data_IF_391154022704
#
_entry.id   IF_391154022704
#
_cell.length_a   1.000
_cell.length_b   1.000
_cell.length_c   1.000
_cell.angle_alpha   90.00
_cell.angle_beta   90.00
_cell.angle_gamma   90.00
#
_symmetry.space_group_name_H-M   'P 1'
#
loop_
_entity.id
_entity.type
_entity.pdbx_description
1 polymer ?
#
# COMPACT_ATOMS: atom_id res chain seq x y z
N UNK A 1 12.97 6.14 -12.32
CA UNK A 1 13.31 7.35 -11.01
C UNK A 1 12.60 7.37 -9.61
N UNK A 2 13.71 7.11 -8.48
CA UNK A 2 13.30 6.60 -7.45
C UNK A 2 12.41 7.98 -6.85
N UNK A 3 11.10 7.48 -5.98
CA UNK A 3 10.64 9.00 -5.89
C UNK A 3 11.58 9.50 -4.50
N UNK A 4 11.46 10.69 -3.96
CA UNK A 4 12.34 11.07 -3.26
C UNK A 4 12.02 10.54 -1.64
N UNK A 5 10.81 9.95 -1.30
CA UNK A 5 10.79 9.36 0.16
C UNK A 5 11.48 8.63 -0.26
N UNK A 6 10.99 7.44 -1.26
CA UNK A 6 11.90 5.87 -1.30
C UNK A 6 13.25 6.23 -0.85
N UNK A 7 13.79 6.81 -1.77
CA UNK A 7 15.34 7.58 -1.67
C UNK A 7 16.04 7.93 -0.39
N UNK A 8 14.79 8.68 0.30
CA UNK A 8 15.22 9.28 1.95
C UNK A 8 15.23 7.85 3.02
N UNK A 9 14.50 7.28 2.74
CA UNK A 9 14.09 5.51 3.38
C UNK A 9 15.51 4.85 3.27
N UNK A 10 15.90 4.49 2.23
CA UNK A 10 17.10 3.66 1.71
C UNK A 10 18.39 4.47 2.22
N UNK A 11 18.65 5.63 1.90
CA UNK A 11 19.84 6.25 2.20
C UNK A 11 20.02 6.27 3.89
N UNK A 12 18.93 6.44 4.68
CA UNK A 12 18.94 6.38 6.43
C UNK A 12 19.18 5.18 7.10
N UNK A 13 18.09 4.38 6.15
CA UNK A 13 18.65 2.53 6.21
C UNK A 13 20.16 2.68 5.90
N UNK A 14 20.62 1.77 5.31
CA UNK A 14 22.27 2.14 4.64
C UNK A 14 23.06 2.94 5.59
N UNK A 15 22.78 4.12 5.57
CA UNK A 15 23.67 4.99 7.37
C UNK A 15 23.64 4.01 8.16
N UNK A 16 22.37 4.19 9.09
CA UNK A 16 22.74 3.30 9.95
C UNK A 16 22.99 1.84 10.12
N UNK A 17 23.22 0.87 8.89
CA UNK A 17 24.05 0.22 8.63
C UNK A 17 25.80 0.29 8.70
N UNK A 18 25.64 1.34 7.88
CA UNK A 18 26.95 1.53 8.15
C UNK A 18 28.24 2.38 9.14
N UNK A 19 26.86 3.04 9.98
CA UNK A 19 27.55 3.70 10.84
C UNK A 19 27.57 2.82 12.49
N UNK A 20 26.38 1.94 11.92
CA UNK A 20 26.70 0.67 13.37
C UNK A 20 27.51 -0.51 13.42
N UNK A 21 27.42 -1.07 11.89
CA UNK A 21 28.14 -2.38 11.89
C UNK A 21 29.60 -2.08 10.91
N UNK A 22 30.28 -1.03 11.05
CA UNK A 22 31.90 -0.14 10.98
C UNK A 22 32.68 -0.29 12.14
N UNK A 23 31.36 -0.28 13.61
CA UNK A 23 31.98 -0.64 14.76
C UNK A 23 31.93 -1.73 15.33
N UNK A 24 31.40 -2.77 14.36
CA UNK A 24 30.79 -4.28 15.30
C UNK A 24 29.19 -3.59 16.02
N UNK A 25 29.18 -2.68 16.28
CA UNK A 25 27.62 -2.46 17.07
C UNK A 25 26.51 -2.85 16.49
N UNK A 26 26.53 -4.58 16.58
CA UNK A 26 24.72 -5.10 16.19
C UNK A 26 23.99 -4.63 17.14
N UNK A 27 24.24 -4.45 18.16
CA UNK A 27 22.43 -3.90 19.09
C UNK A 27 22.07 -2.65 18.95
N UNK A 28 22.71 -1.76 18.89
CA UNK A 28 22.53 -0.73 18.13
C UNK A 28 22.18 -0.60 16.58
N UNK A 29 22.58 -1.36 15.82
CA UNK A 29 21.88 -1.46 13.96
C UNK A 29 20.10 -2.07 14.41
N UNK A 30 20.27 -2.90 15.60
CA UNK A 30 18.57 -3.52 15.63
C UNK A 30 18.49 -2.86 16.12
N UNK A 31 18.61 -1.76 16.95
CA UNK A 31 17.48 -1.09 17.70
C UNK A 31 17.24 -0.36 16.83
N UNK A 32 17.63 0.89 15.71
CA UNK A 32 17.75 1.84 15.24
C UNK A 32 16.68 1.28 14.03
N UNK A 33 17.15 0.06 13.19
CA UNK A 33 16.66 -0.40 12.37
C UNK A 33 15.20 -1.30 12.63
N UNK A 34 14.87 -1.18 13.93
CA UNK A 34 13.93 -1.73 14.25
C UNK A 34 12.94 -0.29 14.86
N UNK A 35 13.05 0.29 15.09
CA UNK A 35 12.73 1.83 15.37
C UNK A 35 12.41 2.45 13.86
N UNK A 36 13.27 2.54 12.67
CA UNK A 36 12.78 2.81 11.76
C UNK A 36 11.59 1.81 10.96
N UNK A 37 11.37 0.60 11.43
CA UNK A 37 10.82 -0.05 10.85
C UNK A 37 8.89 0.54 11.19
N UNK A 38 9.03 0.49 12.13
CA UNK A 38 7.87 1.08 13.48
C UNK A 38 7.91 2.47 12.97
N UNK A 39 8.35 3.50 13.05
CA UNK A 39 7.97 4.80 12.27
C UNK A 39 7.32 4.64 10.79
N UNK A 40 8.36 4.07 9.82
CA UNK A 40 7.89 3.43 8.60
C UNK A 40 6.20 3.10 8.12
N UNK A 41 5.89 2.16 9.13
CA UNK A 41 4.57 1.72 8.99
C UNK A 41 3.32 2.87 9.46
N UNK A 42 3.75 3.82 10.27
CA UNK A 42 2.51 4.54 10.56
C UNK A 42 2.47 5.91 8.90
N UNK A 43 3.66 5.61 7.96
CA UNK A 43 3.63 6.63 7.12
C UNK A 43 2.75 6.08 6.13
N UNK A 44 2.49 7.20 5.42
CA UNK A 44 1.61 7.09 3.79
C UNK A 44 2.26 7.68 2.90
N UNK A 45 1.96 6.97 1.77
CA UNK A 45 2.55 7.39 0.00
C UNK A 45 3.56 6.14 -0.09
N UNK A 46 3.26 6.04 -1.56
CA UNK A 46 4.29 4.90 -2.20
C UNK A 46 5.66 4.55 -1.83
N UNK A 47 6.18 5.40 -2.20
CA UNK A 47 7.91 5.85 -2.04
C UNK A 47 8.22 5.62 -0.37
N UNK A 48 7.60 5.62 0.50
CA UNK A 48 7.96 5.17 2.22
C UNK A 48 7.41 4.09 2.17
N UNK A 49 6.50 3.18 1.65
CA UNK A 49 6.27 2.00 1.23
C UNK A 49 7.06 1.22 0.54
N UNK A 50 7.88 1.59 -0.14
CA UNK A 50 8.85 1.24 -1.14
C UNK A 50 9.91 1.25 -0.29
N UNK A 51 10.44 1.98 0.40
CA UNK A 51 11.23 2.26 1.04
C UNK A 51 10.98 1.18 2.74
N UNK A 52 10.13 1.03 3.38
CA UNK A 52 9.83 -0.34 3.85
C UNK A 52 10.43 -1.54 3.66
N UNK A 53 9.74 -1.54 2.36
CA UNK A 53 9.65 -3.02 1.58
C UNK A 53 11.26 -3.55 1.89
N UNK A 54 12.33 -1.99 1.16
CA UNK A 54 13.79 -2.16 0.80
C UNK A 54 13.99 -2.95 2.48
N UNK A 55 13.63 -1.74 3.36
CA UNK A 55 14.39 -1.75 4.93
C UNK A 55 14.41 -3.38 5.33
N UNK A 56 12.64 -3.89 4.91
CA UNK A 56 12.31 -5.04 5.66
C UNK A 56 12.92 -6.45 5.00
N UNK A 57 13.67 -6.63 3.45
CA UNK A 57 14.32 -7.36 2.77
C UNK A 57 15.61 -7.42 2.93
N UNK A 58 16.14 -5.94 2.88
CA UNK A 58 17.49 -5.78 2.77
C UNK A 58 18.57 -5.97 4.32
N UNK A 59 17.81 -5.34 5.35
CA UNK A 59 18.30 -5.25 6.86
C UNK A 59 17.86 -5.62 7.71
N UNK A 60 16.35 -6.26 7.74
CA UNK A 60 15.94 -7.42 8.75
C UNK A 60 15.75 -9.01 8.28
N UNK A 61 15.10 -9.35 6.80
CA UNK A 61 14.66 -10.26 6.51
C UNK A 61 16.02 -11.54 6.08
N UNK A 62 17.36 -10.44 4.96
CA UNK A 62 18.16 -11.19 4.72
C UNK A 62 19.42 -10.97 5.30
N UNK A 63 19.11 -10.82 6.83
CA UNK A 63 20.25 -10.29 7.88
C UNK A 63 20.21 -11.25 9.15
N UNK A 64 19.70 -12.66 8.56
CA UNK A 64 19.70 -13.66 9.80
C UNK A 64 21.15 -14.17 10.59
N UNK A 65 22.17 -13.21 10.60
CA UNK A 65 23.35 -13.57 11.07
C UNK A 65 23.60 -12.03 12.10
N UNK A 66 22.49 -11.11 12.64
CA UNK A 66 22.59 -10.54 12.77
C UNK A 66 21.03 -10.60 14.00
N UNK A 67 20.25 -11.03 13.42
CA UNK A 67 18.91 -10.67 13.85
C UNK A 67 18.41 -12.53 14.36
N UNK A 68 19.87 -12.84 14.67
CA UNK A 68 19.33 -14.04 15.52
C UNK A 68 19.11 -14.30 16.72
N UNK A 69 18.03 -14.62 17.34
CA UNK A 69 17.96 -15.42 18.57
C UNK A 69 17.77 -14.93 20.07
N UNK A 70 17.02 -13.17 20.09
CA UNK A 70 16.83 -12.58 21.24
C UNK A 70 15.34 -12.72 21.34
N UNK A 71 14.96 -12.58 22.64
CA UNK A 71 13.37 -12.46 22.10
C UNK A 71 13.14 -10.94 21.50
N UNK A 72 14.22 -9.90 21.47
CA UNK A 72 13.47 -8.53 21.20
C UNK A 72 13.62 -8.41 19.62
N UNK A 73 14.43 -9.45 19.35
CA UNK A 73 14.52 -9.47 17.92
C UNK A 73 13.14 -10.38 17.44
N UNK A 74 13.06 -11.39 18.03
CA UNK A 74 11.59 -12.11 17.44
C UNK A 74 10.69 -11.29 16.82
N UNK A 75 10.20 -10.12 17.96
CA UNK A 75 9.45 -9.11 17.69
C UNK A 75 9.31 -8.24 16.19
N UNK A 76 10.56 -7.76 16.10
CA UNK A 76 10.82 -6.93 15.41
C UNK A 76 10.52 -8.24 14.26
N UNK A 77 11.54 -9.25 14.13
CA UNK A 77 11.01 -10.36 12.93
C UNK A 77 9.55 -10.28 12.44
N UNK A 78 9.03 -11.15 13.31
CA UNK A 78 7.55 -11.16 13.10
C UNK A 78 6.91 -9.93 12.32
N UNK A 79 7.02 -9.07 13.12
CA UNK A 79 6.59 -7.45 12.25
C UNK A 79 6.93 -7.03 11.26
N UNK A 80 8.33 -7.46 10.90
CA UNK A 80 8.97 -7.64 9.11
C UNK A 80 8.43 -8.21 8.14
N UNK A 81 8.16 -10.06 8.86
CA UNK A 81 7.64 -11.22 7.71
C UNK A 81 6.01 -10.25 7.87
N UNK A 82 5.64 -9.43 8.50
CA UNK A 82 3.94 -9.70 8.07
C UNK A 82 4.01 -8.31 7.10
N UNK A 83 4.92 -7.11 7.49
CA UNK A 83 5.10 -5.88 6.39
C UNK A 83 5.26 -6.82 5.09
N UNK A 84 6.50 -7.54 5.07
CA UNK A 84 6.79 -8.00 4.09
C UNK A 84 5.53 -8.50 3.33
N UNK A 85 4.68 -9.54 3.84
CA UNK A 85 3.24 -10.11 3.22
C UNK A 85 2.67 -8.83 3.00
N UNK A 86 2.41 -8.08 3.58
CA UNK A 86 0.75 -7.17 2.99
C UNK A 86 1.99 -6.24 1.79
N UNK A 87 2.94 -5.38 2.01
CA UNK A 87 3.64 -4.78 0.71
C UNK A 87 3.68 -5.84 -0.09
N UNK A 88 3.71 -7.29 -0.24
CA UNK A 88 3.89 -7.76 -1.59
C UNK A 88 2.31 -7.71 -2.45
N UNK A 89 1.35 -7.68 -1.33
CA UNK A 89 -0.10 -7.53 -2.05
C UNK A 89 0.15 -6.69 -3.63
N UNK A 90 -0.26 -6.81 -4.58
CA UNK A 90 -1.16 -5.90 -5.72
C UNK A 90 0.00 -5.22 -5.81
N UNK A 91 1.17 -5.61 -5.87
CA UNK A 91 2.75 -5.25 -6.57
C UNK A 91 2.54 -4.45 -7.82
N UNK A 92 3.32 -3.67 -7.73
CA UNK A 92 3.12 -2.58 -9.57
C UNK A 92 3.85 -3.80 -10.48
N UNK A 93 2.90 -3.40 -11.87
CA UNK A 93 3.59 -4.60 -12.88
C UNK A 93 3.07 -5.36 -12.67
N UNK A 94 1.93 -5.99 -12.07
CA UNK A 94 0.93 -7.63 -12.13
C UNK A 94 0.05 -6.80 -12.44
N UNK A 95 -1.17 -7.44 -12.97
CA UNK A 95 -2.41 -7.71 -13.01
C UNK A 95 -3.00 -7.49 -12.20
N UNK A 96 -3.89 -6.48 -11.88
CA UNK A 96 -5.00 -7.04 -10.64
C UNK A 96 -5.74 -8.07 -11.02
N UNK A 97 -6.33 -8.85 -9.23
CA UNK A 97 -7.04 -10.01 -9.86
C UNK A 97 -8.67 -9.65 -10.06
N UNK A 98 -8.82 -11.10 -10.46
CA UNK A 98 -10.30 -10.66 -11.44
C UNK A 98 -11.30 -11.07 -10.78
N UNK A 99 -11.50 -9.81 -9.26
CA UNK A 99 -12.50 -9.99 -8.57
C UNK A 99 -13.63 -9.02 -8.68
N UNK A 100 -14.87 -9.46 -8.69
CA UNK A 100 -16.12 -8.39 -9.43
C UNK A 100 -16.52 -8.18 -7.42
N UNK A 101 -16.60 -6.35 -7.41
CA UNK A 101 -16.92 -6.25 -6.31
C UNK A 101 -17.82 -4.92 -6.62
N UNK A 102 -19.10 -4.65 -5.44
CA UNK A 102 -19.97 -3.40 -5.53
C UNK A 102 -18.99 -2.39 -5.34
N UNK A 103 -19.51 -1.22 -5.57
CA UNK A 103 -18.99 0.04 -5.88
C UNK A 103 -20.12 1.46 -6.28
N UNK A 104 -19.49 2.71 -5.95
CA UNK A 104 -19.57 3.94 -7.21
C UNK A 104 -18.73 3.49 -7.93
N UNK A 105 -18.84 3.57 -9.48
CA UNK A 105 -18.03 3.99 -10.51
C UNK A 105 -18.24 5.79 -10.91
N UNK A 106 -17.09 6.45 -10.59
CA UNK A 106 -17.23 7.54 -11.28
C UNK A 106 -16.49 7.66 -13.07
N UNK A 107 -17.14 8.46 -13.46
CA UNK A 107 -17.12 9.11 -14.72
C UNK A 107 -17.42 10.01 -15.06
N UNK A 108 -16.16 11.06 -15.72
CA UNK A 108 -16.47 12.56 -15.79
C UNK A 108 -17.72 12.94 -15.37
N UNK A 109 -18.81 13.72 -15.73
CA UNK A 109 -19.73 14.11 -14.85
C UNK A 109 -21.52 13.44 -14.47
N UNK A 110 -20.53 11.38 -14.34
CA UNK A 110 -21.86 10.63 -14.07
C UNK A 110 -21.19 9.32 -12.76
N UNK A 111 -21.83 9.55 -12.07
CA UNK A 111 -21.69 8.17 -11.36
C UNK A 111 -22.45 7.04 -11.22
N UNK A 112 -22.37 5.98 -11.35
CA UNK A 112 -23.19 5.03 -11.64
C UNK A 112 -22.72 4.05 -10.29
N UNK A 113 -23.73 3.60 -9.69
CA UNK A 113 -23.58 2.15 -8.48
C UNK A 113 -23.57 0.70 -9.46
N UNK A 114 -23.10 -0.36 -8.57
CA UNK A 114 -23.03 -1.14 -9.26
C UNK A 114 -22.38 -2.09 -8.78
N UNK A 115 -22.19 -3.77 -9.44
CA UNK A 115 -20.87 -4.82 -9.47
C UNK A 115 -20.01 -4.23 -10.68
N UNK A 116 -18.52 -4.14 -10.30
CA UNK A 116 -17.71 -3.98 -11.70
C UNK A 116 -16.47 -4.87 -11.24
N UNK A 117 -16.41 -5.38 -11.89
CA UNK A 117 -14.59 -6.29 -12.15
C UNK A 117 -13.95 -6.08 -12.18
N UNK A 118 -12.77 -5.64 -10.98
CA UNK A 118 -11.58 -4.48 -10.71
C UNK A 118 -11.00 -4.43 -12.00
N UNK A 119 -10.77 -5.95 -12.66
CA UNK A 119 -9.39 -6.28 -14.16
C UNK A 119 -10.29 -5.87 -15.65
N UNK A 120 -11.46 -5.07 -15.66
CA UNK A 120 -12.64 -4.83 -16.70
C UNK A 120 -12.71 -3.72 -16.30
N UNK A 121 -12.20 -2.36 -15.81
CA UNK A 121 -12.30 -1.42 -16.01
C UNK A 121 -11.64 -0.57 -16.96
N UNK A 122 -12.54 0.63 -17.77
CA UNK A 122 -11.47 0.42 -19.25
C UNK A 122 -11.44 1.66 -19.58
N UNK A 123 -11.20 2.67 -18.48
CA UNK A 123 -10.28 4.37 -18.51
C UNK A 123 -9.12 3.93 -18.85
N UNK A 124 -8.32 4.94 -19.50
CA UNK A 124 -7.03 5.38 -20.12
C UNK A 124 -6.17 4.93 -18.69
N UNK A 125 -6.39 5.47 -17.83
CA UNK A 125 -6.46 5.36 -16.13
C UNK A 125 -7.84 5.06 -15.26
N UNK A 126 -7.04 3.95 -14.47
CA UNK A 126 -8.38 3.73 -13.31
C UNK A 126 -7.60 3.59 -12.08
N UNK A 127 -8.73 4.64 -11.61
CA UNK A 127 -8.06 4.86 -9.73
C UNK A 127 -9.40 3.97 -9.00
N UNK A 128 -8.75 2.76 -8.36
CA UNK A 128 -9.43 1.78 -7.78
C UNK A 128 -8.98 2.35 -5.71
N UNK A 129 -10.15 2.94 -5.12
CA UNK A 129 -10.12 3.70 -3.92
C UNK A 129 -10.80 2.65 -2.96
N UNK A 130 -10.23 1.88 -2.17
CA UNK A 130 -10.98 0.81 -1.22
C UNK A 130 -10.81 1.62 0.29
N UNK A 131 -12.36 2.27 1.19
CA UNK A 131 -12.38 3.38 1.87
C UNK A 131 -13.34 2.51 2.92
N UNK A 132 -13.70 3.41 3.83
CA UNK A 132 -14.56 3.37 4.65
C UNK A 132 -15.09 4.88 5.06
N UNK A 133 -16.63 4.69 5.23
CA UNK A 133 -17.30 5.88 5.68
C UNK A 133 -17.31 6.60 6.64
N UNK A 134 -16.54 6.04 7.69
CA UNK A 134 -16.47 6.78 9.19
C UNK A 134 -14.97 7.66 8.98
N UNK A 135 -14.48 7.34 8.07
CA UNK A 135 -12.60 7.86 7.92
C UNK A 135 -12.59 9.01 7.51
N UNK A 136 -11.85 10.19 7.93
CA UNK A 136 -12.24 11.49 7.51
C UNK A 136 -11.25 11.52 6.23
N UNK A 137 -9.98 11.03 6.31
CA UNK A 137 -9.19 11.13 5.36
C UNK A 137 -9.77 10.42 4.19
N UNK A 138 -10.80 9.55 4.31
CA UNK A 138 -11.15 8.40 3.62
C UNK A 138 -12.62 9.52 2.32
N UNK A 139 -12.70 10.60 3.15
CA UNK A 139 -14.46 11.34 2.92
C UNK A 139 -13.14 12.84 1.92
N UNK A 140 -12.10 12.82 2.06
CA UNK A 140 -11.13 13.52 1.54
C UNK A 140 -11.07 12.88 0.37
N UNK A 141 -10.45 12.08 0.43
CA UNK A 141 -10.26 11.42 -1.05
C UNK A 141 -11.49 11.14 -2.12
N UNK A 142 -12.54 10.70 -1.18
CA UNK A 142 -13.40 10.76 -2.12
C UNK A 142 -13.78 11.89 -2.49
N UNK A 143 -13.82 12.99 -2.24
CA UNK A 143 -13.72 14.34 -2.84
C UNK A 143 -12.95 14.72 -3.87
N UNK A 144 -11.89 14.18 -3.91
CA UNK A 144 -10.59 14.10 -4.79
C UNK A 144 -10.85 13.38 -6.05
N UNK A 145 -11.75 12.38 -6.02
CA UNK A 145 -11.84 11.31 -6.92
C UNK A 145 -13.12 11.59 -7.72
N UNK A 146 -14.02 12.52 -7.13
CA UNK A 146 -14.93 13.01 -7.66
C UNK A 146 -14.46 14.47 -9.07
N UNK A 147 -13.66 15.27 -8.62
CA UNK A 147 -12.41 16.25 -9.27
C UNK A 147 -11.76 15.58 -10.02
N UNK A 148 -11.26 14.23 -10.24
CA UNK A 148 -10.23 13.28 -10.98
C UNK A 148 -10.97 13.24 -12.24
N UNK A 149 -12.45 12.22 -11.97
CA UNK A 149 -13.36 11.87 -12.38
C UNK A 149 -13.86 12.81 -13.30
N UNK A 150 -14.74 14.29 -12.98
CA UNK A 150 -14.48 15.37 -13.82
C UNK A 150 -13.82 15.91 -14.70
N UNK A 151 -12.13 16.02 -14.93
CA UNK A 151 -11.44 16.81 -14.92
C UNK A 151 -10.77 16.01 -16.69
N UNK A 152 -10.98 14.55 -15.99
CA UNK A 152 -10.24 14.16 -17.71
C UNK A 152 -11.46 12.63 -17.89
N UNK A 153 -12.18 12.61 -19.02
CA UNK A 153 -13.02 11.87 -19.63
C UNK A 153 -12.45 10.14 -19.84
N UNK A 154 -11.27 10.38 -19.79
CA UNK A 154 -10.45 9.15 -20.46
C UNK A 154 -10.10 8.17 -18.72
N UNK A 155 -10.64 8.87 -17.72
CA UNK A 155 -10.23 8.42 -15.65
C UNK A 155 -11.35 7.82 -15.61
N UNK A 156 -11.25 6.74 -15.24
CA UNK A 156 -12.11 6.14 -14.17
C UNK A 156 -11.71 5.75 -12.68
N UNK A 157 -12.65 6.30 -11.25
CA UNK A 157 -13.05 6.14 -10.40
C UNK A 157 -13.86 5.00 -9.62
N UNK A 158 -13.44 3.86 -9.21
CA UNK A 158 -13.99 3.15 -8.64
C UNK A 158 -13.97 2.72 -6.88
N UNK A 159 -15.07 3.85 -5.98
CA UNK A 159 -14.91 3.56 -5.03
C UNK A 159 -15.54 2.14 -4.44
N UNK A 160 -14.89 1.90 -3.89
CA UNK A 160 -15.18 0.55 -2.92
C UNK A 160 -15.42 0.72 -1.50
N UNK A 161 -16.04 0.54 -0.88
CA UNK A 161 -16.49 0.16 0.39
C UNK A 161 -16.42 -0.49 1.44
N UNK A 162 -15.28 -0.72 2.14
CA UNK A 162 -14.93 -1.94 2.23
C UNK A 162 -15.61 -2.70 3.97
N UNK A 163 -15.98 -1.58 4.88
CA UNK A 163 -16.88 -2.30 5.66
C UNK A 163 -18.13 -2.50 5.43
N UNK A 164 -18.88 -2.37 4.01
CA UNK A 164 -20.21 -2.88 3.11
C UNK A 164 -19.88 -4.24 2.83
N UNK A 165 -18.56 -4.26 2.16
CA UNK A 165 -18.60 -5.57 2.07
C UNK A 165 -18.61 -6.85 3.11
N UNK A 166 -17.25 -6.01 4.11
CA UNK A 166 -16.93 -7.55 5.57
C UNK A 166 -18.65 -7.58 5.67
N UNK A 167 -19.56 -6.60 6.23
CA UNK A 167 -21.44 -6.50 6.58
C UNK A 167 -21.59 -7.97 5.44
N UNK A 168 -21.62 -7.59 4.16
CA UNK A 168 -22.71 -8.39 3.64
C UNK A 168 -21.98 -9.61 2.67
N UNK A 169 -20.90 -9.51 2.39
CA UNK A 169 -20.41 -10.38 1.68
C UNK A 169 -18.90 -10.94 2.37
N UNK A 170 -18.88 -11.67 3.45
CA UNK A 170 -17.68 -11.84 4.33
C UNK A 170 -16.45 -12.82 3.71
N UNK A 171 -16.76 -13.19 2.50
CA UNK A 171 -16.22 -14.46 1.72
C UNK A 171 -15.42 -13.22 0.89
N UNK A 172 -15.95 -12.28 0.30
CA UNK A 172 -15.58 -11.33 -0.83
C UNK A 172 -14.35 -10.54 0.49
N UNK A 173 -15.23 -10.31 1.49
CA UNK A 173 -14.19 -9.53 2.00
C UNK A 173 -12.91 -10.17 2.25
N UNK A 174 -12.56 -11.38 3.05
CA UNK A 174 -11.39 -12.52 2.69
C UNK A 174 -10.46 -12.10 1.63
N UNK A 175 -11.31 -12.37 -0.05
CA UNK A 175 -10.68 -12.39 -1.09
C UNK A 175 -9.89 -11.33 -1.62
N UNK A 176 -11.13 -9.91 -0.45
CA UNK A 176 -10.14 -8.51 -1.02
C UNK A 176 -8.63 -8.91 0.00
N UNK A 177 -8.66 -8.84 1.26
CA UNK A 177 -7.94 -8.81 2.06
C UNK A 177 -6.86 -9.61 1.57
N UNK A 178 -6.66 -11.18 1.29
CA UNK A 178 -6.01 -11.91 0.45
C UNK A 178 -5.09 -11.20 -0.52
N UNK A 179 -5.49 -10.56 -1.52
CA UNK A 179 -5.59 -9.84 -2.22
C UNK A 179 -4.58 -8.74 -2.63
N UNK A 180 -4.97 -7.52 -1.37
CA UNK A 180 -4.76 -5.99 -1.10
C UNK A 180 -4.34 -5.90 0.39
N UNK A 181 -2.85 -4.47 0.85
CA UNK A 181 -3.36 -4.22 1.77
C UNK A 181 -4.26 -3.65 2.23
N UNK A 182 -5.19 -3.59 3.04
CA UNK A 182 -6.31 -3.20 3.18
C UNK A 182 -5.91 -2.77 5.13
N UNK A 183 -4.92 -2.72 5.28
CA UNK A 183 -4.66 -2.48 6.97
C UNK A 183 -4.63 -1.25 7.25
N UNK A 184 -4.44 -0.56 5.98
CA UNK A 184 -5.27 0.97 6.47
C UNK A 184 -5.82 1.75 5.26
N UNK A 185 -7.00 2.43 5.75
CA UNK A 185 -7.53 2.34 4.83
C UNK A 185 -7.57 4.69 4.74
N UNK A 186 -7.60 5.21 3.62
CA UNK A 186 -8.20 4.40 2.24
C UNK A 186 -6.98 4.15 1.43
N UNK A 187 -6.73 2.56 0.79
CA UNK A 187 -5.79 2.21 0.11
C UNK A 187 -6.10 2.65 -1.38
N UNK A 188 -5.30 3.13 -2.05
CA UNK A 188 -5.23 3.57 -3.39
C UNK A 188 -4.53 3.08 -4.02
N UNK A 189 -4.97 2.53 -5.32
CA UNK A 189 -4.10 2.28 -6.44
C UNK A 189 -4.63 2.77 -7.90
N UNK A 190 -3.70 2.95 -9.13
CA UNK A 190 -3.63 3.24 -10.42
C UNK A 190 -3.60 1.80 -11.01
N UNK A 191 -4.59 1.56 -12.03
CA UNK A 191 -4.48 0.56 -13.28
C UNK A 191 -4.51 1.65 -14.79
N UNK A 192 -3.60 0.52 -15.83
CA UNK A 192 -4.10 0.87 -16.87
C UNK A 192 -5.29 0.06 -17.88
N UNK A 193 -5.93 0.44 -18.61
CA UNK A 193 -7.08 -0.08 -19.43
C UNK A 193 -6.50 -1.25 -19.92
N UNK A 194 -5.24 -2.29 -19.10
CA UNK A 194 -6.10 -3.55 -19.39
C UNK A 194 -5.34 -4.33 -17.70
N UNK A 195 -5.64 -3.52 -16.95
CA UNK A 195 -5.28 -3.80 -15.25
C UNK A 195 -4.32 -4.41 -15.19
N UNK A 196 -3.18 -3.51 -15.76
CA UNK A 196 -1.55 -3.11 -14.98
C UNK A 196 -1.98 -2.63 -13.57
N UNK A 197 -1.45 -2.90 -12.82
CA UNK A 197 -0.78 -1.86 -10.85
C UNK A 197 -0.04 -1.09 -12.08
N UNK A 198 -0.53 -0.45 -11.96
CA UNK A 198 0.52 1.00 -12.29
C UNK A 198 1.48 1.81 -10.66
N UNK A 199 0.54 1.87 -9.98
CA UNK A 199 1.31 2.40 -8.90
C UNK A 199 -0.27 2.16 -7.24
N UNK A 200 0.35 2.35 -6.68
CA UNK A 200 -0.31 1.71 -5.20
C UNK A 200 0.29 2.89 -3.90
N UNK A 201 -0.60 2.89 -2.92
CA UNK A 201 -0.78 3.70 -1.89
C UNK A 201 -0.49 5.40 -2.22
N UNK A 202 -1.21 5.39 -3.20
CA UNK A 202 -0.91 7.23 -3.96
C UNK A 202 -2.13 7.81 -2.97
N UNK A 203 -2.32 8.88 -3.09
CA UNK A 203 -3.26 9.94 -2.87
C UNK A 203 -3.89 10.54 -4.12
N UNK A 204 -5.46 10.71 -4.19
CA UNK A 204 -5.94 12.17 -5.00
C UNK A 204 -5.78 13.12 -4.98
N UNK A 205 -5.75 13.42 -2.97
CA UNK A 205 -5.43 14.99 -2.54
C UNK A 205 -4.19 15.36 -2.64
N UNK A 206 -4.64 16.55 -3.08
CA UNK A 206 -3.38 17.38 -3.54
C UNK A 206 -3.12 18.51 -2.34
#
# INVERSE_FOLDING_TARGET
EDSPDRKAVTDVADYIETATLSGADTVMFRQLTGDLLYYLAGQRGEGYKEGMKYLVDEKILSRGDIWRSKDDSLKVIGFAQMMDELLSKASSGEKICDVKVPGELLRSKKSSDGWFRLRKLRGQKNYIIFYTSECEICKAEKAAASVVAAADRKVRVLMVNVAEIVSDDPSLADSLFDEFDLSALPFVLETDRKGVILRRYITLVE
#
